data_IF_493407290179
#
_entry.id   IF_493407290179
#
_cell.length_a   1.000
_cell.length_b   1.000
_cell.length_c   1.000
_cell.angle_alpha   90.00
_cell.angle_beta   90.00
_cell.angle_gamma   90.00
#
_symmetry.space_group_name_H-M   'P 1'
#
loop_
_entity.id
_entity.type
_entity.pdbx_description
1 polymer ?
#
# COMPACT_ATOMS: atom_id res chain seq x y z
N UNK A 1 -45.74 7.51 40.47
CA UNK A 1 -44.27 8.19 39.99
C UNK A 1 -43.00 7.82 38.62
N UNK A 2 -43.29 8.59 37.59
CA UNK A 2 -42.22 7.85 36.76
C UNK A 2 -41.14 8.51 36.33
N UNK A 3 -39.99 7.33 36.86
CA UNK A 3 -39.04 7.36 36.60
C UNK A 3 -38.20 7.48 34.94
N UNK A 4 -38.15 8.68 35.05
CA UNK A 4 -37.68 9.01 33.55
C UNK A 4 -36.00 8.94 33.14
N UNK A 5 -35.68 7.57 33.01
CA UNK A 5 -34.26 7.24 32.54
C UNK A 5 -33.54 8.09 31.52
N UNK A 6 -32.55 9.07 31.65
CA UNK A 6 -32.13 9.78 30.95
C UNK A 6 -30.99 8.86 30.21
N UNK A 7 -31.19 8.33 28.75
CA UNK A 7 -30.01 7.26 27.93
C UNK A 7 -28.99 8.21 27.58
N UNK A 8 -28.02 8.75 28.56
CA UNK A 8 -26.62 9.41 27.93
C UNK A 8 -26.50 8.81 26.73
N UNK A 9 -26.62 9.13 25.37
CA UNK A 9 -25.83 8.55 24.41
C UNK A 9 -24.56 8.82 24.42
N UNK A 10 -23.39 8.41 24.65
CA UNK A 10 -22.29 9.28 24.87
C UNK A 10 -21.62 9.33 23.20
N UNK A 11 -21.90 10.14 22.71
CA UNK A 11 -21.20 10.46 21.27
C UNK A 11 -19.40 10.40 21.43
N UNK A 12 -19.30 9.13 21.25
CA UNK A 12 -17.79 8.79 21.01
C UNK A 12 -17.24 9.90 19.76
N UNK A 13 -15.99 10.45 20.06
CA UNK A 13 -15.50 10.97 18.70
C UNK A 13 -15.20 9.69 18.08
N UNK A 14 -15.82 9.82 16.27
CA UNK A 14 -15.30 9.18 15.30
C UNK A 14 -13.91 9.92 14.91
N UNK A 15 -12.88 9.60 15.83
CA UNK A 15 -11.56 10.01 14.73
C UNK A 15 -11.58 9.50 13.41
N UNK A 16 -11.97 10.73 12.75
CA UNK A 16 -11.73 10.13 11.01
C UNK A 16 -10.04 9.90 11.25
N UNK A 17 -9.79 8.94 11.17
CA UNK A 17 -7.66 8.93 11.06
C UNK A 17 -7.82 9.28 9.32
N UNK A 18 -6.65 10.26 8.76
CA UNK A 18 -6.84 10.39 7.18
C UNK A 18 -6.18 9.14 7.03
N UNK A 19 -6.41 8.63 5.73
CA UNK A 19 -5.76 7.61 5.08
C UNK A 19 -4.10 8.01 4.66
N UNK A 20 -3.30 7.03 4.71
CA UNK A 20 -1.90 7.19 4.05
C UNK A 20 -1.88 6.43 3.09
N UNK A 21 -1.65 6.88 1.96
CA UNK A 21 -0.95 6.76 0.72
C UNK A 21 0.46 6.84 0.08
N UNK A 22 1.09 5.66 0.25
CA UNK A 22 2.53 5.59 -0.01
C UNK A 22 2.69 5.25 -1.94
N UNK A 23 3.53 6.23 -2.25
CA UNK A 23 3.53 6.44 -3.64
C UNK A 23 5.14 6.37 -4.12
N UNK A 24 4.73 4.89 -5.15
CA UNK A 24 6.57 4.83 -5.15
C UNK A 24 6.56 5.49 -6.83
N UNK A 25 7.49 6.07 -7.55
CA UNK A 25 7.62 6.09 -8.92
C UNK A 25 8.40 4.69 -9.18
N UNK A 26 8.70 4.52 -10.19
CA UNK A 26 9.63 3.08 -10.77
C UNK A 26 9.49 3.44 -12.00
N UNK A 27 10.34 3.03 -13.02
CA UNK A 27 10.73 2.57 -14.04
C UNK A 27 11.00 1.17 -14.52
N UNK A 28 9.78 0.55 -15.45
CA UNK A 28 10.55 -1.25 -15.99
C UNK A 28 11.45 -1.34 -16.16
N UNK A 29 11.93 -2.39 -15.98
CA UNK A 29 13.70 -2.69 -16.87
C UNK A 29 13.04 -3.60 -18.07
N UNK A 30 13.87 -3.74 -18.80
CA UNK A 30 14.29 -4.18 -19.97
C UNK A 30 13.82 -5.67 -20.07
N UNK A 31 12.66 -6.17 -20.60
CA UNK A 31 12.30 -7.71 -20.76
C UNK A 31 10.74 -7.21 -19.62
N UNK A 32 10.46 -6.06 -19.13
CA UNK A 32 9.32 -6.21 -17.72
C UNK A 32 8.39 -5.77 -18.83
N UNK A 33 7.18 -6.25 -18.82
CA UNK A 33 5.66 -5.33 -19.21
C UNK A 33 5.01 -5.06 -17.71
N UNK A 34 4.22 -3.98 -18.11
CA UNK A 34 3.45 -3.43 -17.20
C UNK A 34 2.24 -4.26 -16.98
N UNK A 35 1.89 -5.32 -17.99
CA UNK A 35 0.92 -6.23 -17.83
C UNK A 35 1.72 -7.03 -16.65
N UNK A 36 3.06 -7.44 -16.68
CA UNK A 36 3.87 -8.14 -15.87
C UNK A 36 3.51 -7.96 -14.58
N UNK A 37 4.08 -6.36 -14.56
CA UNK A 37 4.04 -5.93 -12.79
C UNK A 37 2.84 -5.92 -12.18
N UNK A 38 1.84 -5.29 -12.85
CA UNK A 38 0.54 -5.71 -12.45
C UNK A 38 -0.12 -7.09 -11.93
N UNK A 39 0.84 -7.77 -12.54
CA UNK A 39 0.62 -9.33 -11.89
C UNK A 39 1.03 -9.38 -10.97
N UNK A 40 2.50 -8.89 -10.36
CA UNK A 40 3.15 -8.84 -9.45
C UNK A 40 2.64 -7.91 -8.24
N UNK A 41 1.96 -6.81 -8.63
CA UNK A 41 0.81 -6.40 -7.65
C UNK A 41 0.11 -6.89 -7.28
N UNK A 42 -0.84 -7.33 -8.20
CA UNK A 42 -2.31 -8.75 -7.67
C UNK A 42 -1.60 -9.43 -6.83
N UNK A 43 -1.16 -10.23 -7.32
CA UNK A 43 0.11 -11.63 -6.46
C UNK A 43 0.18 -10.53 -5.07
N UNK A 44 0.77 -9.80 -4.89
CA UNK A 44 0.95 -8.79 -3.53
C UNK A 44 -0.07 -8.91 -2.58
N UNK A 45 -1.15 -8.03 -3.28
CA UNK A 45 -2.36 -7.75 -2.76
C UNK A 45 -3.06 -9.06 -2.14
N UNK A 46 -3.16 -10.16 -2.71
CA UNK A 46 -3.65 -11.37 -2.67
C UNK A 46 -2.88 -12.09 -1.32
N UNK A 47 -1.50 -12.30 -1.73
CA UNK A 47 -0.73 -13.31 -0.54
C UNK A 47 -0.36 -12.59 0.42
N UNK A 48 -0.28 -10.70 0.38
CA UNK A 48 0.44 -10.49 1.54
C UNK A 48 -0.35 -9.36 2.20
N UNK A 49 -0.73 -8.04 1.00
CA UNK A 49 -1.40 -6.63 1.70
C UNK A 49 -2.95 -7.17 2.17
N UNK A 50 -3.81 -7.99 1.65
CA UNK A 50 -4.78 -7.96 2.58
C UNK A 50 -4.53 -8.93 3.75
N UNK A 51 -3.31 -9.58 4.29
CA UNK A 51 -3.39 -9.93 5.71
C UNK A 51 -2.46 -8.39 6.54
N UNK A 52 -2.18 -7.54 5.93
CA UNK A 52 -1.89 -6.45 6.70
C UNK A 52 -2.39 -4.95 6.71
N UNK A 53 -3.22 -5.02 5.55
CA UNK A 53 -4.43 -3.77 5.78
C UNK A 53 -3.86 -2.76 5.15
N UNK A 54 -3.14 -3.35 3.96
CA UNK A 54 -2.33 -2.63 2.39
C UNK A 54 -2.56 -2.91 1.19
N UNK A 55 -3.28 -2.34 0.50
CA UNK A 55 -3.74 -2.59 -0.83
C UNK A 55 -3.16 -1.78 -1.50
N UNK A 56 -2.26 -2.40 -2.80
CA UNK A 56 -1.81 -1.51 -3.93
C UNK A 56 -2.55 -1.20 -5.34
N UNK A 57 -2.27 -0.23 -5.81
CA UNK A 57 -2.72 -0.30 -6.95
C UNK A 57 -1.38 0.27 -8.18
N UNK A 58 -1.44 -0.40 -9.69
CA UNK A 58 -0.50 0.32 -9.75
C UNK A 58 -1.16 1.28 -11.48
N UNK A 59 -0.30 2.36 -11.60
CA UNK A 59 -0.77 3.94 -12.41
C UNK A 59 0.24 3.81 -13.17
N UNK A 60 -0.19 4.06 -14.55
CA UNK A 60 0.14 4.22 -15.80
C UNK A 60 0.08 5.87 -16.05
N UNK A 61 0.57 6.75 -16.26
CA UNK A 61 0.19 8.20 -17.18
C UNK A 61 -0.53 7.89 -18.49
N UNK A 62 -1.69 8.68 -18.51
CA UNK A 62 -2.38 8.82 -20.11
C UNK A 62 -1.89 10.29 -20.68
N UNK A 63 -1.47 11.34 -19.41
CA UNK A 63 -1.20 12.36 -19.72
C UNK A 63 -0.39 12.47 -18.59
N UNK A 64 1.02 12.97 -18.99
CA UNK A 64 2.29 13.63 -18.14
C UNK A 64 3.12 13.99 -19.73
N UNK A 65 4.29 14.81 -18.65
CA UNK A 65 5.71 14.94 -19.74
C UNK A 65 6.57 13.95 -19.42
N UNK A 66 6.57 12.72 -18.29
CA UNK A 66 6.40 11.53 -17.90
C UNK A 66 5.44 10.32 -18.27
N UNK A 67 5.92 9.66 -19.21
CA UNK A 67 4.82 8.93 -19.66
C UNK A 67 5.52 7.34 -19.58
N UNK A 68 7.13 7.46 -19.35
CA UNK A 68 7.56 5.87 -18.61
C UNK A 68 7.58 5.63 -17.63
N UNK A 69 7.59 6.62 -16.60
CA UNK A 69 6.86 6.41 -14.73
C UNK A 69 5.53 5.33 -15.16
N UNK A 70 5.92 4.69 -14.07
CA UNK A 70 5.16 3.42 -13.61
C UNK A 70 4.82 4.12 -12.03
N UNK A 71 3.86 4.46 -11.46
CA UNK A 71 3.27 4.23 -9.85
C UNK A 71 2.84 3.37 -9.40
N UNK A 72 3.14 2.78 -8.43
CA UNK A 72 2.52 1.86 -7.09
C UNK A 72 1.92 2.77 -5.69
N UNK A 73 0.83 2.19 -6.01
CA UNK A 73 0.11 3.83 -4.83
C UNK A 73 -0.57 2.74 -3.71
N UNK A 74 0.21 2.85 -2.39
CA UNK A 74 -0.14 1.78 -1.04
C UNK A 74 -1.31 2.78 -0.51
N UNK A 75 -2.47 2.30 -0.23
CA UNK A 75 -3.01 2.79 0.57
C UNK A 75 -3.13 2.25 2.26
N UNK A 76 -3.51 2.40 3.06
CA UNK A 76 -3.83 2.38 4.26
C UNK A 76 -4.52 3.02 5.51
N UNK A 77 -5.25 2.24 6.43
CA UNK A 77 -5.82 3.23 7.32
C UNK A 77 -5.58 4.51 7.75
N UNK A 78 -4.18 4.67 8.11
CA UNK A 78 -3.18 5.51 8.39
C UNK A 78 -2.19 5.23 8.67
N UNK A 79 -1.16 6.47 8.74
CA UNK A 79 0.26 6.01 8.91
C UNK A 79 0.79 5.58 10.10
N UNK A 80 0.05 4.67 11.11
CA UNK A 80 0.08 3.73 12.35
C UNK A 80 0.10 2.58 11.70
N UNK A 81 -0.91 2.00 10.72
CA UNK A 81 -1.33 0.84 9.74
C UNK A 81 -0.56 0.66 8.97
N UNK A 82 -0.29 1.85 8.21
CA UNK A 82 1.52 1.74 7.26
C UNK A 82 2.52 1.73 8.09
N UNK A 83 3.39 1.90 8.72
CA UNK A 83 3.85 2.03 9.80
C UNK A 83 4.14 0.37 10.24
N UNK A 84 3.49 -0.14 10.73
CA UNK A 84 3.31 -1.45 11.22
C UNK A 84 3.11 -2.57 9.84
N UNK A 85 2.50 -2.08 8.99
CA UNK A 85 2.91 -2.59 7.62
C UNK A 85 4.16 -3.12 7.19
N UNK A 86 4.63 -1.68 7.32
CA UNK A 86 6.09 -1.91 6.88
C UNK A 86 7.57 -2.20 7.17
N UNK A 87 6.66 -2.52 8.78
CA UNK A 87 8.14 -2.99 9.62
C UNK A 87 7.81 -4.54 9.73
N UNK A 88 6.53 -5.11 9.49
CA UNK A 88 6.50 -6.33 9.22
C UNK A 88 6.98 -6.72 7.67
N UNK A 89 6.59 -6.04 6.42
CA UNK A 89 7.05 -6.11 5.19
C UNK A 89 8.97 -6.29 4.93
N UNK A 90 9.59 -5.44 6.12
CA UNK A 90 10.86 -5.31 6.51
C UNK A 90 11.69 -6.88 6.92
N UNK A 91 10.27 -6.66 7.84
CA UNK A 91 11.00 -8.34 8.96
C UNK A 91 10.97 -9.40 8.59
N UNK A 92 9.73 -9.64 7.53
CA UNK A 92 9.80 -11.12 6.57
C UNK A 92 10.93 -11.10 5.50
N UNK A 93 11.23 -9.76 4.96
CA UNK A 93 11.94 -9.47 3.79
C UNK A 93 13.22 -10.74 3.63
N UNK A 94 13.57 -10.16 5.51
CA UNK A 94 15.23 -11.18 5.71
C UNK A 94 15.04 -12.77 5.59
N UNK A 95 13.65 -13.32 5.54
CA UNK A 95 13.54 -14.60 5.72
C UNK A 95 13.52 -14.98 3.70
N UNK A 96 14.28 -15.58 3.33
CA UNK A 96 14.15 -15.87 1.60
C UNK A 96 13.23 -16.95 1.94
N UNK A 97 12.48 -17.92 2.78
CA UNK A 97 11.65 -18.50 2.51
C UNK A 97 10.17 -17.92 2.29
N UNK A 98 10.16 -16.29 3.04
CA UNK A 98 8.41 -15.77 3.26
C UNK A 98 7.89 -15.34 1.84
N UNK A 99 6.93 -15.02 2.11
CA UNK A 99 5.90 -14.75 0.99
C UNK A 99 6.92 -13.42 0.58
N UNK A 100 7.06 -12.05 1.56
CA UNK A 100 7.52 -10.94 1.10
C UNK A 100 8.93 -11.00 0.13
N UNK A 101 9.89 -12.26 0.69
CA UNK A 101 11.14 -11.76 0.33
C UNK A 101 11.09 -12.53 -1.37
N UNK A 102 9.97 -13.54 -1.66
CA UNK A 102 9.85 -13.94 -3.13
C UNK A 102 8.86 -12.60 -3.57
N UNK A 103 8.28 -12.07 -3.12
CA UNK A 103 7.93 -11.36 -3.74
C UNK A 103 8.80 -9.55 -4.36
N UNK A 104 9.20 -9.25 -3.34
CA UNK A 104 10.59 -8.36 -3.59
C UNK A 104 11.79 -8.65 -4.53
N UNK A 105 11.62 -10.24 -4.79
CA UNK A 105 12.72 -10.45 -5.99
C UNK A 105 11.64 -10.26 -7.17
N UNK A 106 10.63 -10.69 -6.91
CA UNK A 106 10.13 -10.81 -8.66
C UNK A 106 10.20 -8.93 -9.03
N UNK A 107 10.08 -7.90 -7.82
CA UNK A 107 9.74 -6.10 -8.00
C UNK A 107 11.04 -5.82 -8.48
N UNK A 108 12.13 -6.50 -8.13
CA UNK A 108 13.38 -6.14 -8.10
C UNK A 108 13.75 -6.40 -9.49
N UNK A 109 13.45 -7.61 -10.01
CA UNK A 109 13.51 -8.06 -11.21
C UNK A 109 12.90 -7.61 -12.10
N UNK A 110 12.07 -6.74 -11.88
CA UNK A 110 11.01 -6.22 -13.35
C UNK A 110 11.04 -4.80 -13.16
N UNK A 111 11.02 -3.87 -12.00
CA UNK A 111 11.27 -2.09 -12.03
C UNK A 111 12.85 -1.59 -11.16
N UNK A 112 13.14 -0.57 -11.22
CA UNK A 112 13.94 0.30 -10.43
C UNK A 112 12.90 1.56 -9.92
N UNK A 113 12.61 0.86 -8.66
CA UNK A 113 12.60 2.53 -7.71
C UNK A 113 13.44 4.05 -8.20
N UNK A 114 12.29 5.16 -8.27
CA UNK A 114 13.50 6.22 -8.58
C UNK A 114 13.25 7.00 -7.22
N UNK A 115 11.92 7.11 -6.42
CA UNK A 115 11.45 7.80 -5.30
C UNK A 115 9.89 7.46 -4.81
N UNK A 116 9.69 7.95 -3.56
CA UNK A 116 8.84 7.23 -2.61
C UNK A 116 8.90 8.32 -2.02
N UNK A 117 7.72 8.31 -1.84
CA UNK A 117 6.93 9.67 -0.89
C UNK A 117 4.93 9.12 -0.23
N UNK A 118 4.98 9.46 1.19
CA UNK A 118 4.19 9.30 1.54
C UNK A 118 3.06 10.59 1.80
N UNK A 119 1.91 10.25 1.47
CA UNK A 119 0.81 11.28 1.79
C UNK A 119 0.24 10.79 2.74
N UNK A 120 -0.85 12.17 3.82
CA UNK A 120 -2.12 11.98 4.04
C UNK A 120 -3.31 12.53 3.11
N UNK A 121 -4.74 11.84 2.89
CA UNK A 121 -5.52 12.02 2.50
C UNK A 121 -6.67 12.55 3.48
N UNK A 122 -6.92 14.01 2.75
CA UNK A 122 -7.82 14.07 3.40
C UNK A 122 -9.49 14.75 2.70
#
# INVERSE_FOLDING_TARGET
MKKIVFAVLALLPFSLMADHMDVIQLELKDGCTVAQYVTIAKDFNEQWGKKHAYHADVLTAIQSHDVKSVYWVGRSSGAEAFGKAWDTWQKEATDPNSVAAKLQVRFADCSVELSRRGYEVH
#
